data_IF_708861390989
#
_entry.id   IF_708861390989
#
_cell.length_a   1.000
_cell.length_b   1.000
_cell.length_c   1.000
_cell.angle_alpha   90.00
_cell.angle_beta   90.00
_cell.angle_gamma   90.00
#
_symmetry.space_group_name_H-M   'P 1'
#
loop_
_entity.id
_entity.type
_entity.pdbx_description
1 polymer ?
#
# COMPACT_ATOMS: atom_id res chain seq x y z
N UNK A 1 -1.81 -22.82 30.31
CA UNK A 1 -1.65 -21.31 31.07
C UNK A 1 -0.36 -20.94 31.17
N UNK A 2 0.33 -21.42 32.02
CA UNK A 2 1.65 -21.11 32.56
C UNK A 2 2.66 -21.29 31.82
N UNK A 3 2.88 -22.04 31.24
CA UNK A 3 3.59 -22.09 30.43
C UNK A 3 3.93 -21.04 28.51
N UNK A 4 2.69 -20.12 28.88
CA UNK A 4 2.45 -19.22 27.84
C UNK A 4 3.06 -17.49 28.71
N UNK A 5 2.90 -17.71 30.19
CA UNK A 5 3.42 -16.37 30.91
C UNK A 5 4.30 -16.52 30.67
N UNK A 6 5.13 -17.43 30.94
CA UNK A 6 6.94 -17.49 30.60
C UNK A 6 7.54 -17.28 29.71
N UNK A 7 6.63 -17.27 28.47
CA UNK A 7 6.95 -17.37 27.32
C UNK A 7 7.08 -15.56 26.97
N UNK A 8 6.15 -14.76 27.43
CA UNK A 8 6.39 -13.87 27.55
C UNK A 8 7.10 -12.74 28.75
N UNK A 9 7.26 -13.21 29.69
CA UNK A 9 8.20 -12.95 30.58
C UNK A 9 9.54 -13.22 29.88
N UNK A 10 10.01 -13.89 29.30
CA UNK A 10 11.26 -14.25 28.64
C UNK A 10 11.13 -13.29 27.10
N UNK A 11 10.14 -13.08 26.68
CA UNK A 11 10.19 -12.07 25.25
C UNK A 11 9.99 -10.25 25.93
N UNK A 12 9.14 -10.16 27.00
CA UNK A 12 9.72 -9.21 27.58
C UNK A 12 11.48 -8.98 28.60
N UNK A 13 11.84 -10.01 28.92
CA UNK A 13 13.67 -10.06 29.64
C UNK A 13 14.37 -9.64 28.35
N UNK A 14 13.69 -10.87 27.40
CA UNK A 14 14.88 -10.42 26.16
C UNK A 14 14.52 -9.18 25.50
N UNK A 15 13.76 -8.52 25.50
CA UNK A 15 13.63 -6.75 25.01
C UNK A 15 14.51 -5.80 25.72
N UNK A 16 15.31 -6.15 26.80
CA UNK A 16 15.78 -5.10 26.92
C UNK A 16 17.50 -5.14 26.78
N UNK A 17 17.99 -6.17 25.78
CA UNK A 17 18.98 -5.68 25.20
C UNK A 17 18.89 -5.69 23.63
N UNK A 18 19.41 -4.54 23.65
CA UNK A 18 19.57 -3.66 22.47
C UNK A 18 18.42 -2.59 22.26
N UNK A 19 18.63 -1.48 23.09
CA UNK A 19 17.99 -0.59 22.50
C UNK A 19 18.92 0.21 21.86
N UNK A 20 18.55 0.03 20.79
CA UNK A 20 19.29 1.05 19.65
C UNK A 20 18.80 2.48 19.57
N UNK A 21 19.61 3.16 19.36
CA UNK A 21 19.43 4.98 19.43
C UNK A 21 17.52 5.20 18.71
N UNK A 22 16.65 5.56 19.52
CA UNK A 22 15.09 5.47 19.10
C UNK A 22 15.26 6.14 18.00
N UNK A 23 14.60 6.40 16.65
CA UNK A 23 14.34 6.96 15.55
C UNK A 23 13.93 8.26 16.20
N UNK A 24 14.10 9.64 15.96
CA UNK A 24 14.06 10.92 16.62
C UNK A 24 12.58 11.38 15.44
N UNK A 25 11.75 11.95 15.70
CA UNK A 25 10.67 12.81 15.43
C UNK A 25 11.08 13.47 14.33
N UNK A 26 12.12 14.40 15.36
CA UNK A 26 12.65 15.12 14.53
C UNK A 26 12.64 15.56 13.41
N UNK A 27 14.14 13.95 12.78
CA UNK A 27 14.65 13.79 11.64
C UNK A 27 13.26 13.66 10.83
N UNK A 28 12.75 13.01 11.35
CA UNK A 28 11.27 12.20 10.43
C UNK A 28 10.58 14.15 9.81
N UNK A 29 10.66 14.75 10.60
CA UNK A 29 10.05 16.27 10.03
C UNK A 29 10.94 16.78 9.21
N UNK A 30 12.22 16.72 9.68
CA UNK A 30 13.15 17.51 8.17
C UNK A 30 13.01 16.38 7.34
N UNK A 31 12.81 15.00 6.83
CA UNK A 31 13.21 14.36 5.84
C UNK A 31 11.87 14.88 5.16
N UNK A 32 11.06 14.85 6.09
CA UNK A 32 9.21 15.24 5.39
C UNK A 32 9.52 16.69 4.96
N UNK A 33 10.19 17.37 5.69
CA UNK A 33 9.91 18.96 4.58
C UNK A 33 10.63 18.98 3.30
N UNK A 34 12.08 18.49 3.08
CA UNK A 34 12.71 18.29 2.10
C UNK A 34 12.57 17.07 0.94
N UNK A 35 11.92 16.08 1.81
CA UNK A 35 11.82 15.08 0.82
C UNK A 35 10.12 14.89 0.87
N UNK A 36 9.65 14.90 1.37
CA UNK A 36 8.47 14.60 1.77
C UNK A 36 7.39 14.18 0.21
N UNK A 37 7.39 14.72 -0.93
CA UNK A 37 6.84 14.85 -2.15
C UNK A 37 7.49 13.33 -3.08
N UNK A 38 8.25 13.21 -2.14
CA UNK A 38 9.48 11.93 -2.82
C UNK A 38 9.31 10.63 -1.29
N UNK A 39 8.77 10.48 -0.48
CA UNK A 39 8.36 10.07 0.11
C UNK A 39 9.38 9.71 1.34
N UNK A 40 10.99 10.10 1.18
CA UNK A 40 12.19 10.23 1.86
C UNK A 40 12.22 9.83 3.21
N UNK A 41 11.20 10.21 4.39
CA UNK A 41 10.37 10.44 5.85
C UNK A 41 10.05 8.64 5.93
N UNK A 42 9.57 8.07 4.62
CA UNK A 42 8.34 6.94 4.75
C UNK A 42 9.54 5.87 4.86
N UNK A 43 10.91 5.98 3.70
CA UNK A 43 12.05 5.11 4.30
C UNK A 43 12.80 5.26 5.43
N UNK A 44 12.76 6.52 5.54
CA UNK A 44 13.69 6.76 7.24
C UNK A 44 13.05 5.72 7.87
N UNK A 45 11.42 5.57 7.72
CA UNK A 45 10.50 4.64 9.07
C UNK A 45 10.76 3.14 8.24
N UNK A 46 11.56 2.80 7.31
CA UNK A 46 11.07 1.52 6.79
C UNK A 46 10.26 0.97 6.38
N UNK A 47 9.18 2.46 6.29
CA UNK A 47 8.10 2.02 5.40
C UNK A 47 7.97 2.22 3.64
N UNK A 48 8.66 1.37 3.35
CA UNK A 48 9.46 1.34 1.55
C UNK A 48 8.37 1.01 0.88
N UNK A 49 6.97 0.47 1.24
CA UNK A 49 5.86 0.23 0.03
C UNK A 49 5.43 1.40 0.20
N UNK A 50 4.69 2.15 1.07
CA UNK A 50 4.13 3.37 1.44
C UNK A 50 5.15 4.34 0.55
N UNK A 51 6.44 4.56 0.86
CA UNK A 51 7.76 5.50 0.44
C UNK A 51 7.52 5.45 -0.99
N UNK A 52 6.82 3.81 -1.49
CA UNK A 52 7.31 3.79 -3.20
C UNK A 52 6.08 3.97 -4.17
N UNK A 53 4.82 3.94 -3.17
CA UNK A 53 3.67 4.53 -3.70
C UNK A 53 3.82 6.07 -4.23
N UNK A 54 4.12 6.56 -2.67
CA UNK A 54 4.03 8.21 -2.44
C UNK A 54 5.14 8.71 -3.73
N UNK A 55 6.19 7.96 -3.86
CA UNK A 55 7.33 8.29 -5.16
C UNK A 55 6.74 8.32 -6.38
N UNK A 56 6.04 7.17 -6.61
CA UNK A 56 5.15 6.55 -7.55
C UNK A 56 3.86 7.84 -8.40
N UNK A 57 3.24 8.52 -7.08
CA UNK A 57 2.19 9.12 -7.61
C UNK A 57 2.76 10.59 -7.31
N UNK A 58 3.62 11.07 -7.14
CA UNK A 58 4.07 12.57 -7.00
C UNK A 58 3.72 12.98 -5.50
N UNK A 59 3.79 12.38 -4.50
CA UNK A 59 3.52 13.09 -3.29
C UNK A 59 2.52 12.47 -2.68
N UNK A 60 1.60 11.75 -3.58
CA UNK A 60 0.05 11.14 -3.18
C UNK A 60 -0.86 12.39 -3.55
N UNK A 61 -1.14 12.90 -4.60
CA UNK A 61 -1.34 14.17 -5.46
C UNK A 61 -1.32 15.02 -4.15
N UNK A 62 -0.47 15.09 -3.05
CA UNK A 62 -0.07 16.35 -2.26
C UNK A 62 -1.02 16.15 -1.11
N UNK A 63 -1.99 15.38 -1.32
CA UNK A 63 -2.73 15.57 0.18
C UNK A 63 -2.16 14.05 0.76
N UNK A 64 -1.06 12.94 0.12
CA UNK A 64 -0.26 12.15 0.78
C UNK A 64 0.12 12.88 2.18
N UNK A 65 1.81 14.24 1.36
CA UNK A 65 1.95 14.38 1.81
C UNK A 65 1.35 15.59 3.07
N UNK A 66 0.23 16.18 3.42
CA UNK A 66 -0.42 16.67 4.43
C UNK A 66 -1.00 15.83 5.34
N UNK A 67 -1.24 14.68 4.63
CA UNK A 67 -2.09 13.85 6.07
C UNK A 67 -0.34 12.45 6.82
N UNK A 68 0.62 13.04 6.28
CA UNK A 68 1.69 12.33 6.93
C UNK A 68 1.88 12.92 8.17
N UNK A 69 1.62 14.42 8.17
CA UNK A 69 2.36 15.34 9.23
C UNK A 69 1.14 14.61 10.19
N UNK A 70 0.07 14.30 10.58
CA UNK A 70 -0.72 13.81 11.69
C UNK A 70 0.06 12.20 11.88
N UNK A 71 0.78 11.50 10.77
CA UNK A 71 1.27 10.51 11.21
C UNK A 71 2.56 9.85 11.93
N UNK A 72 3.56 10.74 11.29
CA UNK A 72 4.93 10.55 11.56
C UNK A 72 4.88 10.27 13.24
N UNK A 73 4.15 10.65 13.95
CA UNK A 73 4.31 10.56 15.32
C UNK A 73 3.72 9.09 15.61
N UNK A 74 2.95 8.63 14.98
CA UNK A 74 2.47 7.33 15.46
C UNK A 74 3.63 6.49 14.35
N UNK A 75 4.17 6.69 13.47
CA UNK A 75 5.17 5.78 12.95
C UNK A 75 6.64 6.22 13.61
N UNK A 76 6.84 6.72 14.57
CA UNK A 76 8.10 7.30 15.27
C UNK A 76 7.74 6.11 16.14
N UNK A 77 6.95 6.37 17.11
CA UNK A 77 6.25 4.92 18.41
C UNK A 77 5.87 3.49 17.38
N UNK A 78 5.57 3.73 16.51
CA UNK A 78 5.68 2.47 15.83
C UNK A 78 7.32 1.69 15.91
N UNK A 79 8.14 2.24 15.15
CA UNK A 79 9.58 2.38 14.95
C UNK A 79 10.04 2.14 16.18
N UNK A 80 10.35 2.72 16.75
CA UNK A 80 10.42 2.49 18.25
C UNK A 80 10.00 1.52 19.69
N UNK A 81 9.10 0.68 18.97
CA UNK A 81 8.34 -0.28 19.39
C UNK A 81 7.83 0.24 21.07
N UNK A 82 7.08 1.08 21.20
CA UNK A 82 6.41 1.87 22.31
C UNK A 82 5.67 0.57 23.04
N UNK A 83 6.02 0.24 23.91
CA UNK A 83 5.37 -0.58 24.43
C UNK A 83 4.00 -0.51 24.69
N UNK A 84 3.16 0.88 25.18
CA UNK A 84 2.12 0.89 25.49
C UNK A 84 1.16 1.11 23.86
N UNK A 85 1.65 1.76 22.73
CA UNK A 85 0.98 1.02 21.29
C UNK A 85 1.11 -0.37 20.96
N UNK A 86 2.30 -1.33 21.92
CA UNK A 86 2.27 -2.81 21.05
C UNK A 86 1.15 -3.41 22.05
N UNK A 87 1.19 -2.97 23.30
CA UNK A 87 -0.17 -3.90 24.14
C UNK A 87 -1.23 -3.30 23.61
N UNK A 88 -1.40 -2.44 22.74
CA UNK A 88 -2.74 -1.60 22.24
C UNK A 88 -3.27 -2.44 20.95
N UNK A 89 -2.30 -2.57 20.12
CA UNK A 89 -2.21 -3.40 19.02
C UNK A 89 -2.20 -4.97 19.24
N UNK A 90 -1.86 -5.45 20.48
CA UNK A 90 -2.00 -6.89 21.03
C UNK A 90 -3.12 -7.36 21.24
N UNK A 91 -3.59 -6.04 21.88
CA UNK A 91 -5.27 -6.24 22.02
C UNK A 91 -5.90 -6.13 21.56
N UNK A 92 -5.81 -5.36 20.22
CA UNK A 92 -6.62 -5.48 19.48
C UNK A 92 -6.63 -6.73 18.21
N UNK A 93 -5.37 -7.28 17.81
CA UNK A 93 -5.28 -8.44 17.40
C UNK A 93 -5.70 -9.87 18.42
N UNK A 94 -5.85 -9.45 19.07
CA UNK A 94 -6.97 -10.69 20.25
C UNK A 94 -8.34 -10.52 19.74
N UNK A 95 -8.82 -9.53 19.70
CA UNK A 95 -10.63 -9.04 19.46
C UNK A 95 -11.05 -9.43 18.20
N UNK A 96 -10.15 -9.22 17.18
CA UNK A 96 -10.26 -8.81 16.28
C UNK A 96 -9.45 -9.94 15.27
N UNK A 97 -10.12 -11.20 14.60
CA UNK A 97 -9.18 -11.81 13.86
C UNK A 97 -9.10 -11.32 12.37
N UNK A 98 -9.50 -10.49 12.00
CA UNK A 98 -8.98 -10.22 10.77
C UNK A 98 -9.32 -7.95 10.83
N UNK A 99 -8.37 -7.83 9.93
CA UNK A 99 -8.54 -6.38 10.15
C UNK A 99 -9.78 -5.65 9.54
N UNK A 100 -10.13 -4.70 10.29
CA UNK A 100 -11.30 -3.87 10.02
C UNK A 100 -11.28 -2.94 8.95
N UNK A 101 -12.50 -3.01 8.04
CA UNK A 101 -12.73 -2.41 6.62
C UNK A 101 -11.94 -0.65 6.85
N UNK A 102 -11.16 -0.48 5.77
CA UNK A 102 -10.61 0.90 6.00
C UNK A 102 -10.93 1.46 4.78
N UNK A 103 -12.13 2.74 4.97
CA UNK A 103 -12.22 3.36 3.75
C UNK A 103 -11.34 3.85 3.01
N UNK A 104 -10.24 4.41 3.56
CA UNK A 104 -9.24 5.32 2.81
C UNK A 104 -7.86 4.28 2.23
N UNK A 105 -8.21 3.27 3.23
CA UNK A 105 -7.34 2.23 1.88
C UNK A 105 -8.01 1.66 0.93
N UNK A 106 -9.25 1.57 0.67
CA UNK A 106 -10.31 1.04 -0.43
C UNK A 106 -9.90 2.21 -1.46
N UNK A 107 -10.27 3.36 -1.12
CA UNK A 107 -10.12 4.82 -2.04
C UNK A 107 -8.55 4.92 -2.60
N UNK A 108 -7.60 4.88 -1.83
CA UNK A 108 -6.08 5.00 -2.27
C UNK A 108 -5.93 3.76 -3.11
N UNK A 109 -6.70 2.51 -3.06
CA UNK A 109 -6.21 0.87 -3.23
C UNK A 109 -7.01 1.42 -5.31
N UNK A 110 -8.20 2.08 -4.99
CA UNK A 110 -8.67 2.21 -6.37
C UNK A 110 -8.16 3.66 -6.93
N UNK A 111 -7.74 4.65 -6.60
CA UNK A 111 -6.74 5.44 -6.89
C UNK A 111 -5.50 5.37 -7.41
N UNK A 112 -4.62 4.54 -6.85
CA UNK A 112 -3.54 3.78 -7.65
C UNK A 112 -3.89 2.92 -8.57
N UNK A 113 -4.26 2.27 -8.42
CA UNK A 113 -5.11 0.98 -9.75
C UNK A 113 -5.41 1.87 -10.58
N UNK A 114 -6.36 3.33 -10.72
CA UNK A 114 -6.46 3.62 -11.76
C UNK A 114 -5.20 4.72 -12.42
N UNK A 115 -4.63 5.34 -11.49
CA UNK A 115 -2.99 5.61 -11.93
C UNK A 115 -2.23 4.66 -12.97
N UNK A 116 -2.07 4.24 -12.50
CA UNK A 116 -1.11 2.37 -13.24
C UNK A 116 -1.82 1.77 -14.41
N UNK A 117 -2.97 1.54 -14.14
CA UNK A 117 -3.86 0.99 -15.13
C UNK A 117 -3.66 1.95 -16.56
N UNK A 118 -4.13 3.50 -16.41
CA UNK A 118 -4.06 4.24 -16.83
C UNK A 118 -2.87 4.73 -17.44
N UNK A 119 -1.79 4.53 -16.82
CA UNK A 119 -0.34 4.65 -17.17
C UNK A 119 -0.12 3.36 -18.35
N UNK A 120 -0.51 2.00 -17.92
CA UNK A 120 -0.19 1.38 -19.18
C UNK A 120 -1.28 1.65 -20.43
N UNK A 121 -2.33 1.83 -20.26
CA UNK A 121 -2.97 1.74 -21.33
C UNK A 121 -2.51 2.81 -22.29
N UNK A 122 -2.25 4.15 -21.71
CA UNK A 122 -1.58 5.50 -22.32
C UNK A 122 -0.18 5.38 -23.08
N UNK A 123 0.69 3.92 -22.42
CA UNK A 123 1.57 3.55 -23.07
C UNK A 123 1.55 2.64 -24.44
N UNK A 124 0.71 2.40 -24.52
CA UNK A 124 0.16 1.08 -25.32
C UNK A 124 -0.21 1.92 -26.95
N UNK A 125 0.20 2.14 -28.39
CA UNK A 125 -0.33 2.96 -28.90
C UNK A 125 -1.39 1.96 -29.99
N UNK A 126 -3.15 2.97 -30.39
CA UNK A 126 -3.51 2.50 -30.63
C UNK A 126 -3.41 1.54 -32.35
N UNK A 127 -2.21 3.01 -32.63
CA UNK A 127 -1.59 2.73 -34.26
C UNK A 127 -1.27 1.88 -34.46
N UNK A 128 -0.73 0.99 -35.69
CA UNK A 128 0.02 0.04 -36.00
C UNK A 128 1.69 0.79 -36.22
N UNK A 129 2.32 0.74 -35.29
CA UNK A 129 3.67 1.05 -35.70
C UNK A 129 4.27 -0.05 -36.24
N UNK A 130 5.40 0.47 -37.27
CA UNK A 130 5.90 -0.43 -38.33
C UNK A 130 5.38 -1.65 -38.49
N UNK A 131 3.96 -1.50 -38.84
CA UNK A 131 3.07 -2.35 -39.39
C UNK A 131 2.36 -3.65 -38.49
N UNK A 132 3.22 -3.86 -37.30
CA UNK A 132 2.72 -4.82 -36.37
C UNK A 132 1.72 -4.09 -35.76
N UNK A 133 0.20 -4.45 -35.01
CA UNK A 133 -0.55 -4.23 -33.93
C UNK A 133 -0.17 -5.03 -32.88
N UNK A 134 -0.17 -3.61 -31.81
CA UNK A 134 0.85 -3.85 -30.32
C UNK A 134 -0.83 -4.21 -29.52
N UNK A 135 -2.09 -3.91 -30.09
CA UNK A 135 -3.13 -3.85 -29.51
C UNK A 135 -3.24 -5.37 -28.25
N UNK A 136 -2.32 -6.56 -27.94
CA UNK A 136 -2.59 -7.42 -27.21
C UNK A 136 -1.57 -6.70 -26.57
N UNK A 137 -1.00 -5.93 -26.38
CA UNK A 137 -0.37 -5.41 -24.99
C UNK A 137 -1.38 -4.89 -23.97
N UNK A 138 -2.89 -5.10 -24.33
CA UNK A 138 -3.25 -4.59 -23.32
C UNK A 138 -3.65 -5.32 -22.42
N UNK A 139 -3.14 -6.85 -22.56
CA UNK A 139 -3.47 -7.58 -21.28
C UNK A 139 -2.71 -7.47 -20.35
N UNK A 140 -1.51 -6.35 -20.40
CA UNK A 140 -1.00 -5.71 -19.22
C UNK A 140 -1.59 -5.04 -18.13
N UNK A 141 -2.88 -4.10 -18.91
CA UNK A 141 -3.53 -3.29 -18.05
C UNK A 141 -3.96 -4.06 -17.05
N UNK A 142 -4.60 -4.89 -17.08
CA UNK A 142 -4.90 -5.34 -15.47
C UNK A 142 -3.86 -6.06 -15.04
N UNK A 143 -3.10 -6.20 -15.38
CA UNK A 143 -1.70 -6.82 -14.46
C UNK A 143 -1.12 -5.69 -13.78
N UNK A 144 -1.05 -4.26 -14.54
CA UNK A 144 -0.53 -3.09 -14.32
C UNK A 144 -1.62 -2.43 -12.52
N UNK A 145 -2.62 -2.46 -12.68
CA UNK A 145 -3.80 -2.00 -12.01
C UNK A 145 -4.06 -2.62 -10.61
N UNK A 146 -4.11 -3.98 -11.25
CA UNK A 146 -4.36 -5.33 -10.25
C UNK A 146 -2.74 -5.48 -8.90
N UNK A 147 -1.65 -4.97 -9.75
CA UNK A 147 -0.69 -4.80 -8.99
C UNK A 147 -0.68 -2.88 -7.67
N UNK A 148 -1.27 -2.49 -8.25
CA UNK A 148 -1.08 -0.89 -7.75
C UNK A 148 -2.53 -1.64 -6.34
N UNK A 149 -3.62 -2.38 -6.39
CA UNK A 149 -4.27 -2.19 -5.44
C UNK A 149 -3.62 -3.23 -4.43
N UNK A 150 -3.13 -4.21 -5.16
CA UNK A 150 -1.98 -5.13 -4.37
C UNK A 150 -0.98 -4.61 -3.06
N UNK A 151 -0.04 -3.74 -3.61
CA UNK A 151 0.90 -3.14 -3.37
C UNK A 151 0.08 -1.98 -1.76
N UNK A 152 -1.22 -1.68 -2.04
CA UNK A 152 -1.58 -0.81 -1.47
C UNK A 152 -2.51 -1.42 -0.46
N UNK A 153 -3.08 -2.73 -0.61
CA UNK A 153 -3.64 -3.91 0.37
C UNK A 153 -2.06 -4.29 1.46
N UNK A 154 -0.81 -4.62 0.94
CA UNK A 154 -0.10 -4.83 1.68
C UNK A 154 1.05 -3.39 2.34
N UNK A 155 0.07 -2.19 2.78
CA UNK A 155 0.81 -1.34 2.83
C UNK A 155 0.43 -1.34 5.13
N UNK A 156 2.07 -1.28 5.42
CA UNK A 156 1.40 -1.76 7.06
C UNK A 156 1.93 -2.96 7.25
N UNK A 157 0.93 -3.31 8.52
CA UNK A 157 1.17 -4.71 9.11
C UNK A 157 0.46 -5.56 8.58
N UNK A 158 -0.73 -4.89 7.58
CA UNK A 158 -1.71 -6.01 7.03
C UNK A 158 -0.74 -6.50 5.34
N UNK A 159 -1.13 -8.01 5.25
CA UNK A 159 -0.60 -8.65 4.73
C UNK A 159 -1.36 -9.44 3.31
N UNK A 160 -1.35 -8.70 2.08
CA UNK A 160 -2.56 -9.73 1.53
C UNK A 160 -1.89 -10.70 0.18
N UNK A 161 -2.32 -11.55 -0.15
CA UNK A 161 -1.72 -12.12 -1.46
C UNK A 161 -2.43 -11.40 -2.74
N UNK A 162 -1.32 -11.87 -4.00
CA UNK A 162 -1.33 -11.12 -4.66
C UNK A 162 -2.21 -11.62 -5.43
N UNK A 163 -2.34 -12.74 -5.40
CA UNK A 163 -3.17 -13.51 -6.61
C UNK A 163 -4.92 -13.12 -6.52
N UNK A 164 -5.11 -12.70 -5.76
CA UNK A 164 -6.69 -12.56 -5.49
C UNK A 164 -6.89 -11.22 -6.30
N UNK A 165 -6.49 -10.56 -6.40
CA UNK A 165 -6.45 -8.83 -7.06
C UNK A 165 -6.23 -9.51 -8.37
N UNK A 166 -5.28 -9.78 -8.73
CA UNK A 166 -4.43 -10.03 -9.97
C UNK A 166 -5.80 -11.21 -10.48
N UNK A 167 -5.95 -12.21 -10.12
CA UNK A 167 -7.15 -13.00 -10.46
C UNK A 167 -8.92 -11.95 -10.61
N UNK A 168 -8.77 -11.06 -10.06
CA UNK A 168 -10.30 -10.72 -9.86
C UNK A 168 -10.28 -9.85 -11.75
N UNK A 169 -9.12 -8.87 -11.39
CA UNK A 169 -8.60 -8.25 -12.49
C UNK A 169 -8.95 -8.75 -14.03
N UNK A 170 -8.00 -9.89 -14.07
CA UNK A 170 -8.72 -10.52 -14.77
C UNK A 170 -9.84 -11.32 -15.34
N UNK A 171 -10.65 -11.82 -14.37
CA UNK A 171 -12.14 -11.96 -14.92
C UNK A 171 -12.78 -11.06 -15.02
N UNK A 172 -12.71 -9.65 -14.43
CA UNK A 172 -13.43 -8.76 -14.69
C UNK A 172 -13.16 -7.79 -16.11
N UNK A 173 -11.69 -8.24 -16.67
CA UNK A 173 -11.33 -7.63 -17.33
C UNK A 173 -12.10 -8.18 -19.18
N UNK A 174 -12.23 -9.74 -18.36
CA UNK A 174 -13.44 -10.19 -20.25
C UNK A 174 -14.92 -9.32 -19.72
N UNK A 175 -15.32 -8.56 -19.13
CA UNK A 175 -16.57 -7.72 -19.59
C UNK A 175 -15.80 -6.81 -20.44
N UNK A 176 -14.49 -6.62 -20.85
CA UNK A 176 -14.63 -5.90 -22.37
C UNK A 176 -15.11 -6.71 -23.82
N UNK A 177 -15.26 -8.05 -23.85
CA UNK A 177 -16.32 -8.75 -24.66
C UNK A 177 -17.60 -8.01 -24.71
N UNK A 178 -18.23 -7.30 -23.17
CA UNK A 178 -19.42 -7.17 -23.39
C UNK A 178 -19.47 -5.66 -23.44
N UNK A 179 -18.88 -5.10 -22.82
CA UNK A 179 -19.28 -3.87 -22.78
C UNK A 179 -17.92 -3.03 -23.91
N UNK A 180 -18.62 -2.51 -24.93
CA UNK A 180 -17.74 -1.85 -25.77
C UNK A 180 -17.24 -0.09 -25.09
N UNK A 181 -17.46 0.48 -24.59
CA UNK A 181 -17.26 1.72 -23.59
C UNK A 181 -16.20 1.25 -22.61
N UNK A 182 -14.81 2.43 -22.71
CA UNK A 182 -13.74 1.52 -21.95
C UNK A 182 -13.99 2.03 -20.70
N UNK A 183 -14.44 3.21 -20.52
CA UNK A 183 -14.74 3.75 -19.18
C UNK A 183 -15.16 2.81 -18.45
N UNK A 184 -16.32 1.74 -18.69
CA UNK A 184 -16.82 1.00 -18.20
C UNK A 184 -16.26 -0.13 -17.66
N UNK A 185 -15.59 -0.79 -18.56
CA UNK A 185 -14.75 -2.29 -17.98
C UNK A 185 -14.12 -1.76 -17.47
N UNK A 186 -13.06 -0.81 -17.83
CA UNK A 186 -11.96 -0.19 -16.93
C UNK A 186 -12.77 -0.10 -15.35
N UNK A 187 -13.17 0.74 -15.07
CA UNK A 187 -13.47 1.17 -13.92
C UNK A 187 -14.31 -0.11 -13.24
N UNK A 188 -15.24 -1.12 -13.94
CA UNK A 188 -15.30 -2.41 -13.26
C UNK A 188 -14.32 -3.23 -13.15
N UNK A 189 -13.08 -3.59 -13.74
CA UNK A 189 -11.78 -4.00 -13.40
C UNK A 189 -11.64 -3.46 -11.89
N UNK A 190 -11.62 -1.92 -11.90
CA UNK A 190 -10.41 -1.47 -10.97
C UNK A 190 -11.23 -1.51 -9.26
N UNK A 191 -12.80 -1.47 -9.07
CA UNK A 191 -13.51 -2.00 -7.84
C UNK A 191 -13.39 -3.35 -7.97
N UNK A 192 -13.69 -4.41 -8.64
CA UNK A 192 -13.29 -5.84 -8.42
C UNK A 192 -11.86 -6.47 -7.82
N UNK A 193 -11.29 -5.52 -8.48
CA UNK A 193 -9.70 -5.57 -7.99
C UNK A 193 -9.67 -5.32 -6.58
N UNK A 194 -10.22 -4.51 -6.05
CA UNK A 194 -9.41 -2.98 -4.81
C UNK A 194 -10.66 -3.63 -3.71
#
# INVERSE_FOLDING_TARGET
MLKFNNNLEKMAGGANETKGAGKSVVVAYICWLFGGMFGLHLFYLRRDAHGFLTWSTLGGYGLGWLSDITKIPRYVREVNEDPELMKEMYRKMRQYKKPPFSISRFISAIMIAYLWGQLVMIAIPEVPVADYDLSFLHWLIPLGSSIGVWVVGNIGRETGKPWVAIGSAYVAYLSRYLYYDESVWFSLMIVTSA
#
